data_IF_318159198620
#
_entry.id   IF_318159198620
#
_cell.length_a   1.000
_cell.length_b   1.000
_cell.length_c   1.000
_cell.angle_alpha   90.00
_cell.angle_beta   90.00
_cell.angle_gamma   90.00
#
_symmetry.space_group_name_H-M   'P 1'
#
loop_
_entity.id
_entity.type
_entity.pdbx_description
1 polymer ?
#
# COMPACT_ATOMS: atom_id res chain seq x y z
N UNK A 1 0.57 -26.91 0.30
CA UNK A 1 -0.76 -26.40 -0.33
C UNK A 1 -0.29 -24.97 -0.92
N UNK A 2 -0.86 -25.20 -2.56
CA UNK A 2 -0.64 -23.77 -2.99
C UNK A 2 -1.23 -22.84 -2.57
N UNK A 3 -1.05 -22.16 -1.43
CA UNK A 3 -1.84 -20.57 -1.36
C UNK A 3 -1.60 -20.09 -2.52
N UNK A 4 -2.92 -19.64 -3.72
CA UNK A 4 -2.66 -18.91 -4.73
C UNK A 4 -2.96 -17.23 -4.16
N UNK A 5 -1.96 -16.46 -3.78
CA UNK A 5 -2.76 -15.02 -3.88
C UNK A 5 -3.53 -14.50 -4.26
N UNK A 6 -4.25 -13.74 -4.20
CA UNK A 6 -5.43 -12.84 -5.35
C UNK A 6 -4.60 -11.50 -5.90
N UNK A 7 -3.60 -11.41 -4.75
CA UNK A 7 -2.53 -10.21 -5.32
C UNK A 7 -1.66 -10.16 -4.16
N UNK A 8 -0.50 -8.83 -4.66
CA UNK A 8 0.80 -8.70 -3.49
C UNK A 8 0.71 -7.14 -3.17
N UNK A 9 0.52 -7.12 -1.89
CA UNK A 9 0.20 -5.64 -1.53
C UNK A 9 1.51 -5.43 -1.02
N UNK A 10 2.28 -4.15 -2.10
CA UNK A 10 3.62 -3.74 -1.31
C UNK A 10 4.07 -2.80 -1.22
N UNK A 11 4.19 -2.52 0.41
CA UNK A 11 4.41 -1.86 1.57
C UNK A 11 5.93 -1.09 1.02
N UNK A 12 6.18 -0.40 1.01
CA UNK A 12 7.40 1.00 1.13
C UNK A 12 7.82 1.60 2.36
N UNK A 13 8.79 1.49 3.17
CA UNK A 13 8.86 1.68 4.57
C UNK A 13 10.27 2.58 4.61
N UNK A 14 10.52 3.56 5.09
CA UNK A 14 11.81 4.37 6.10
C UNK A 14 11.42 4.42 7.31
N UNK A 15 12.33 3.79 8.42
CA UNK A 15 11.57 4.14 9.82
C UNK A 15 11.55 5.24 10.22
N UNK A 16 10.29 6.09 10.67
CA UNK A 16 9.95 6.64 11.71
C UNK A 16 9.56 6.89 12.90
N UNK A 17 10.02 7.14 13.59
CA UNK A 17 9.28 6.61 15.15
C UNK A 17 7.65 7.11 14.95
N UNK A 18 6.88 8.54 14.52
CA UNK A 18 6.03 8.27 14.10
C UNK A 18 4.92 7.20 12.90
N UNK A 19 5.49 6.75 12.20
CA UNK A 19 5.48 6.04 11.02
C UNK A 19 5.16 4.88 11.59
N UNK A 20 6.17 3.96 12.25
CA UNK A 20 5.69 2.38 12.81
C UNK A 20 4.63 2.54 13.28
N UNK A 21 3.79 3.00 14.00
CA UNK A 21 2.28 2.95 14.63
C UNK A 21 1.30 2.82 13.12
N UNK A 22 1.32 3.84 12.48
CA UNK A 22 0.72 3.84 11.25
C UNK A 22 1.07 2.37 10.35
N UNK A 23 2.00 2.13 10.34
CA UNK A 23 2.32 0.33 9.40
C UNK A 23 1.95 -0.55 9.94
N UNK A 24 1.87 -0.44 11.45
CA UNK A 24 1.07 -1.31 11.75
C UNK A 24 -0.45 -1.83 11.60
N UNK A 25 -1.25 -0.21 11.94
CA UNK A 25 -2.79 -0.50 11.48
C UNK A 25 -2.93 -0.53 9.89
N UNK A 26 -1.99 -0.04 8.80
CA UNK A 26 -2.04 -1.09 7.27
C UNK A 26 -2.21 -2.47 7.46
N UNK A 27 -0.87 -3.15 8.46
CA UNK A 27 -1.02 -4.09 8.34
C UNK A 27 -2.07 -5.32 9.27
N UNK A 28 -2.40 -4.86 10.04
CA UNK A 28 -3.92 -5.29 10.59
C UNK A 28 -5.10 -5.25 9.57
N UNK A 29 -5.22 -4.02 9.62
CA UNK A 29 -6.01 -4.02 8.27
C UNK A 29 -5.88 -5.00 6.97
N UNK A 30 -5.10 -4.99 6.16
CA UNK A 30 -4.74 -5.80 4.93
C UNK A 30 -4.55 -7.40 5.59
N UNK A 31 -4.52 -7.74 6.86
CA UNK A 31 -4.58 -8.81 7.72
C UNK A 31 -6.41 -9.33 7.62
N UNK A 32 -6.53 -8.45 7.74
CA UNK A 32 -8.54 -9.11 7.44
C UNK A 32 -8.84 -9.29 6.18
N UNK A 33 -8.22 -9.17 5.32
CA UNK A 33 -8.46 -9.70 3.62
C UNK A 33 -7.68 -10.74 3.65
N UNK A 34 -8.51 -11.91 3.23
CA UNK A 34 -7.69 -13.34 2.54
C UNK A 34 -7.66 -13.66 1.74
N UNK A 35 -6.32 -14.12 1.28
CA UNK A 35 -5.44 -14.68 0.23
C UNK A 35 -4.39 -13.22 -0.70
N UNK A 36 -4.16 -12.59 0.42
CA UNK A 36 -3.26 -11.12 0.31
C UNK A 36 -1.74 -11.66 0.34
N UNK A 37 -0.95 -11.84 -0.36
CA UNK A 37 0.83 -11.50 -0.52
C UNK A 37 1.10 -9.87 0.07
N UNK A 38 1.61 -9.98 1.67
CA UNK A 38 2.11 -8.47 1.61
C UNK A 38 3.32 -8.49 2.08
N UNK A 39 4.25 -7.63 1.36
CA UNK A 39 5.69 -7.33 0.98
C UNK A 39 5.90 -5.79 1.44
N UNK A 40 6.78 -5.87 2.83
CA UNK A 40 7.43 -4.80 3.21
C UNK A 40 8.89 -4.50 2.55
N UNK A 41 8.90 -3.88 2.09
CA UNK A 41 10.37 -3.37 1.11
C UNK A 41 10.93 -2.03 2.27
N UNK A 42 11.73 -2.32 3.40
CA UNK A 42 12.49 -1.48 4.11
C UNK A 42 13.93 -1.37 3.40
N UNK A 43 13.60 0.37 3.14
CA UNK A 43 14.95 0.93 2.57
C UNK A 43 15.95 1.92 3.99
N UNK A 44 17.03 1.82 4.45
CA UNK A 44 17.31 2.43 5.84
C UNK A 44 19.18 1.85 5.99
N UNK A 45 19.44 2.73 6.61
CA UNK A 45 20.83 2.34 6.78
C UNK A 45 20.83 1.23 7.61
N UNK A 46 20.34 0.49 8.37
CA UNK A 46 20.24 -0.55 9.24
C UNK A 46 18.87 -0.73 9.04
N UNK A 47 18.71 -2.61 9.53
CA UNK A 47 17.48 -3.00 9.54
C UNK A 47 16.91 -2.70 11.09
N UNK A 48 15.43 -1.88 10.85
CA UNK A 48 14.84 -1.44 12.37
C UNK A 48 13.25 -2.39 12.46
N UNK A 49 12.72 -2.75 11.54
CA UNK A 49 11.53 -3.84 11.58
C UNK A 49 12.18 -5.46 11.91
N UNK A 50 13.05 -5.20 12.35
CA UNK A 50 13.53 -6.78 12.69
C UNK A 50 12.51 -6.98 13.97
N UNK A 51 12.75 -6.72 15.22
CA UNK A 51 12.08 -6.63 16.11
C UNK A 51 10.54 -6.98 16.12
N UNK A 52 10.02 -6.79 14.93
CA UNK A 52 8.72 -6.82 14.42
C UNK A 52 8.43 -8.06 13.74
N UNK A 53 7.85 -9.05 14.81
CA UNK A 53 7.25 -10.43 13.76
C UNK A 53 6.38 -10.32 13.44
N UNK A 54 6.22 -9.88 11.89
CA UNK A 54 4.56 -9.88 11.36
C UNK A 54 5.17 -11.21 10.60
N UNK A 55 3.78 -12.26 11.57
CA UNK A 55 3.32 -13.12 10.90
C UNK A 55 3.13 -13.58 9.19
N UNK A 56 3.19 -14.19 8.25
CA UNK A 56 2.79 -13.84 7.17
C UNK A 56 3.21 -13.05 6.36
N UNK A 57 4.10 -12.36 6.40
CA UNK A 57 4.73 -11.08 5.70
C UNK A 57 5.45 -10.92 5.80
N UNK A 58 6.24 -10.87 3.95
CA UNK A 58 7.84 -10.67 3.68
C UNK A 58 8.13 -9.27 3.45
N UNK A 59 9.19 -9.12 4.69
CA UNK A 59 9.92 -8.35 5.10
C UNK A 59 11.35 -8.55 4.06
N UNK A 60 11.34 -7.16 2.97
CA UNK A 60 12.93 -7.07 2.43
C UNK A 60 13.41 -6.15 3.15
N UNK A 61 14.74 -6.22 3.56
CA UNK A 61 15.48 -4.92 3.88
C UNK A 61 16.78 -5.08 2.64
N UNK A 62 16.91 -3.47 2.55
CA UNK A 62 17.55 -2.76 1.49
C UNK A 62 18.25 -1.19 2.13
N UNK A 63 19.47 -2.24 2.25
CA UNK A 63 20.36 -1.52 2.58
C UNK A 63 20.59 0.29 2.02
N UNK A 64 20.54 1.45 2.15
CA UNK A 64 20.70 2.64 1.78
C UNK A 64 21.30 3.63 2.56
N UNK A 65 22.25 4.62 2.35
CA UNK A 65 22.90 5.75 2.62
C UNK A 65 22.49 6.98 2.22
N UNK A 66 21.83 6.40 1.22
CA UNK A 66 21.22 7.44 0.27
C UNK A 66 19.93 8.29 0.82
N UNK A 67 19.15 9.24 -0.03
CA UNK A 67 17.76 9.80 0.06
C UNK A 67 17.06 8.47 -0.07
N UNK A 68 15.88 8.54 0.70
CA UNK A 68 14.51 7.33 0.63
C UNK A 68 14.13 7.86 -1.19
N UNK A 69 14.10 6.60 -2.13
CA UNK A 69 13.63 6.27 -3.17
C UNK A 69 12.39 5.49 -3.67
N UNK A 70 11.79 6.33 -3.49
CA UNK A 70 10.25 5.59 -3.74
C UNK A 70 10.14 4.46 -4.38
N UNK A 71 10.23 4.90 -5.40
CA UNK A 71 10.38 3.99 -6.91
C UNK A 71 10.79 2.55 -6.82
N UNK A 72 12.30 2.85 -6.20
CA UNK A 72 13.78 1.95 -6.09
C UNK A 72 12.71 0.69 -5.02
N UNK A 73 12.30 1.21 -4.43
CA UNK A 73 11.69 0.57 -3.37
C UNK A 73 10.12 -0.69 -3.93
N UNK A 74 9.54 0.33 -4.65
CA UNK A 74 8.82 -0.60 -5.69
C UNK A 74 9.34 -1.25 -6.52
N UNK A 75 10.36 -1.28 -6.81
CA UNK A 75 10.52 -1.84 -8.23
C UNK A 75 11.45 -3.42 -7.24
N UNK A 76 11.70 -3.22 -6.28
CA UNK A 76 12.25 -4.32 -5.03
C UNK A 76 11.35 -5.18 -4.85
N UNK A 77 10.22 -4.35 -4.36
CA UNK A 77 8.77 -5.58 -4.03
C UNK A 77 8.24 -6.25 -5.31
N UNK A 78 8.30 -5.40 -6.72
CA UNK A 78 7.65 -6.27 -7.61
C UNK A 78 8.12 -7.30 -8.10
N UNK A 79 9.60 -7.84 -7.81
CA UNK A 79 11.13 -8.67 -7.87
C UNK A 79 10.22 -10.06 -7.22
N UNK A 80 10.04 -9.14 -5.82
CA UNK A 80 9.53 -10.06 -5.03
C UNK A 80 8.06 -10.78 -4.64
N UNK A 81 7.39 -9.98 -5.88
CA UNK A 81 5.73 -10.76 -5.72
C UNK A 81 5.56 -11.81 -6.57
N UNK A 82 4.41 -12.74 -5.64
CA UNK A 82 4.62 -13.59 -6.72
C UNK A 82 3.02 -14.00 -7.38
N UNK A 83 2.01 -12.65 -7.40
CA UNK A 83 1.27 -12.57 -8.70
C UNK A 83 1.20 -11.53 -9.31
N UNK A 84 -0.11 -11.58 -10.32
CA UNK A 84 -0.06 -10.60 -11.24
C UNK A 84 -0.75 -9.46 -10.88
N UNK A 85 -1.34 -9.32 -9.75
CA UNK A 85 -2.00 -8.07 -9.63
C UNK A 85 -0.96 -7.36 -8.68
N UNK A 86 -0.55 -5.98 -8.94
CA UNK A 86 0.49 -5.96 -7.53
C UNK A 86 -0.37 -4.61 -7.17
N UNK A 87 -0.14 -4.15 -5.86
CA UNK A 87 -1.06 -3.12 -4.94
C UNK A 87 0.23 -2.36 -4.77
N UNK A 88 0.67 -1.05 -4.95
CA UNK A 88 1.61 0.08 -4.52
C UNK A 88 0.62 0.61 -3.29
N UNK A 89 1.13 0.79 -2.10
CA UNK A 89 0.83 1.49 -1.25
C UNK A 89 1.10 2.50 0.05
N UNK A 90 1.05 3.24 0.74
CA UNK A 90 1.67 3.70 1.83
C UNK A 90 1.52 3.00 3.19
N UNK A 91 2.37 3.33 3.90
CA UNK A 91 2.27 2.82 5.06
C UNK A 91 1.20 3.29 6.00
N UNK A 92 0.79 4.52 6.23
CA UNK A 92 -0.27 5.18 6.52
C UNK A 92 -1.24 5.56 5.60
N UNK A 93 -1.80 4.46 5.03
CA UNK A 93 -3.06 4.64 4.04
C UNK A 93 -3.95 3.42 4.30
N UNK A 94 -5.29 3.88 4.48
CA UNK A 94 -6.06 2.72 4.28
C UNK A 94 -7.46 3.01 3.32
N UNK A 95 -8.48 2.04 2.86
CA UNK A 95 -9.00 1.95 1.93
C UNK A 95 -10.08 1.18 2.43
N UNK A 96 -10.95 1.50 2.26
CA UNK A 96 -12.59 1.05 2.29
C UNK A 96 -12.53 -0.48 1.63
N UNK A 97 -12.83 -1.43 2.44
CA UNK A 97 -12.87 -2.80 1.94
C UNK A 97 -13.22 -3.07 0.38
N UNK A 98 -14.62 -2.26 0.23
CA UNK A 98 -15.67 -2.29 -0.71
C UNK A 98 -15.07 -1.96 -2.30
N UNK A 99 -13.98 -0.43 -1.95
CA UNK A 99 -13.51 0.17 -2.61
C UNK A 99 -12.25 -0.66 -3.41
N UNK A 100 -11.92 -1.93 -2.51
CA UNK A 100 -10.60 -2.70 -2.94
C UNK A 100 -10.83 -3.56 -3.64
N UNK A 101 -12.12 -4.34 -3.54
CA UNK A 101 -12.76 -5.17 -4.23
C UNK A 101 -13.03 -4.52 -5.57
N UNK A 102 -14.06 -3.41 -5.28
CA UNK A 102 -13.95 -2.87 -6.83
C UNK A 102 -12.74 -2.72 -7.71
N UNK A 103 -12.29 -2.26 -7.29
CA UNK A 103 -11.08 -2.19 -8.12
C UNK A 103 -10.36 -3.39 -8.79
N UNK A 104 -10.53 -4.39 -7.67
CA UNK A 104 -9.86 -6.35 -7.92
C UNK A 104 -10.65 -6.69 -9.15
N UNK A 105 -11.71 -6.06 -9.48
CA UNK A 105 -12.73 -6.57 -10.60
C UNK A 105 -12.75 -5.53 -11.62
N UNK A 106 -12.11 -4.59 -11.70
CA UNK A 106 -11.96 -3.69 -12.91
C UNK A 106 -10.23 -3.56 -13.47
N UNK A 107 -9.34 -4.22 -12.26
CA UNK A 107 -8.02 -4.79 -13.10
C UNK A 107 -7.94 -5.17 -14.25
N UNK A 108 -9.09 -6.44 -14.16
CA UNK A 108 -8.77 -7.22 -15.63
C UNK A 108 -9.26 -6.45 -16.78
N UNK A 109 -10.05 -5.17 -16.47
CA UNK A 109 -9.94 -4.44 -17.85
C UNK A 109 -8.89 -3.57 -18.16
N UNK A 110 -8.40 -3.04 -17.07
CA UNK A 110 -7.33 -1.64 -17.31
C UNK A 110 -5.57 -1.89 -16.88
N UNK A 111 -4.80 -1.40 -17.02
CA UNK A 111 -3.16 -1.48 -16.87
C UNK A 111 -3.02 -1.41 -15.03
N UNK A 112 -3.57 -0.15 -15.00
CA UNK A 112 -3.82 0.45 -13.51
C UNK A 112 -5.17 0.80 -13.31
N UNK A 113 -5.24 1.08 -11.90
CA UNK A 113 -6.50 1.33 -11.26
C UNK A 113 -6.62 2.16 -10.26
N UNK A 114 -6.76 3.37 -9.96
CA UNK A 114 -7.00 4.15 -8.20
C UNK A 114 -8.19 3.57 -7.49
N UNK A 115 -8.48 3.09 -6.39
CA UNK A 115 -9.08 2.53 -6.10
C UNK A 115 -10.30 3.36 -5.05
N UNK A 116 -9.45 4.68 -5.54
CA UNK A 116 -9.97 6.08 -4.68
C UNK A 116 -10.46 7.15 -5.49
N UNK A 117 -11.19 8.40 -5.09
CA UNK A 117 -11.04 9.18 -6.10
C UNK A 117 -11.23 10.40 -4.55
N UNK A 118 -11.44 10.34 -4.04
CA UNK A 118 -11.15 10.91 -2.70
C UNK A 118 -10.36 10.61 -1.01
N UNK A 119 -9.48 11.62 -0.57
CA UNK A 119 -8.83 11.00 0.36
C UNK A 119 -8.95 11.77 2.15
N UNK A 120 -9.60 11.16 2.84
CA UNK A 120 -9.94 11.99 4.53
C UNK A 120 -8.48 12.22 5.52
N UNK A 121 -8.11 13.19 5.63
CA UNK A 121 -6.80 13.14 6.61
C UNK A 121 -7.36 12.97 7.85
N UNK A 122 -6.95 11.91 8.25
CA UNK A 122 -7.13 11.90 9.91
C UNK A 122 -6.61 13.01 10.52
N UNK A 123 -7.13 13.35 11.80
CA UNK A 123 -6.31 14.37 12.61
C UNK A 123 -5.80 12.76 14.03
N UNK A 124 -5.04 13.19 14.62
CA UNK A 124 -3.86 12.15 15.38
C UNK A 124 -5.34 11.07 16.38
N UNK A 125 -6.46 11.84 16.81
CA UNK A 125 -7.62 11.02 17.68
C UNK A 125 -7.98 10.77 17.29
N UNK A 126 -8.84 10.64 15.64
CA UNK A 126 -8.99 10.13 14.69
C UNK A 126 -8.59 8.72 13.87
N UNK A 127 -7.09 8.66 14.01
CA UNK A 127 -5.87 7.71 13.47
C UNK A 127 -6.49 6.79 14.48
N UNK A 128 -6.71 6.56 15.87
CA UNK A 128 -6.99 5.88 16.75
C UNK A 128 -8.60 5.50 16.86
N UNK A 129 -9.43 5.66 16.15
CA UNK A 129 -10.52 4.92 15.95
C UNK A 129 -10.40 3.57 15.19
N UNK A 130 -11.62 2.45 15.26
CA UNK A 130 -11.47 1.74 14.66
C UNK A 130 -11.86 2.11 12.93
N UNK A 131 -11.87 1.06 12.22
CA UNK A 131 -11.88 1.51 10.73
C UNK A 131 -13.27 1.61 10.58
N UNK A 132 -14.77 0.77 10.93
CA UNK A 132 -15.80 1.44 10.89
C UNK A 132 -15.80 2.94 11.35
N UNK A 133 -15.29 3.14 12.37
CA UNK A 133 -15.42 4.27 13.04
C UNK A 133 -14.77 5.18 12.39
N UNK A 134 -13.80 5.35 11.09
CA UNK A 134 -13.45 6.15 10.43
C UNK A 134 -14.18 6.19 9.38
N UNK A 135 -14.55 5.10 8.80
CA UNK A 135 -15.59 5.25 7.29
C UNK A 135 -16.57 5.77 7.99
N UNK A 136 -17.13 6.16 8.93
CA UNK A 136 -18.14 6.70 9.46
C UNK A 136 -18.40 8.59 9.05
N UNK A 137 -16.87 8.92 9.45
CA UNK A 137 -16.63 10.16 9.41
C UNK A 137 -16.71 11.14 8.12
N UNK A 138 -18.20 11.77 8.96
CA UNK A 138 -18.75 12.86 7.78
C UNK A 138 -18.24 13.84 7.53
N UNK A 139 -17.08 13.90 6.43
CA UNK A 139 -16.96 15.52 6.28
C UNK A 139 -15.78 15.49 4.84
N UNK A 140 -16.05 16.45 4.17
CA UNK A 140 -15.29 16.20 2.86
C UNK A 140 -13.57 15.96 2.60
N UNK A 141 -13.81 15.53 2.05
CA UNK A 141 -12.36 14.63 1.75
C UNK A 141 -11.63 15.55 0.70
N UNK A 142 -9.86 15.62 0.82
CA UNK A 142 -9.46 16.28 -0.69
C UNK A 142 -9.41 15.31 -1.94
N UNK A 143 -9.87 15.94 -3.07
CA UNK A 143 -10.63 15.46 -4.52
C UNK A 143 -11.97 15.40 -4.77
N UNK A 144 -12.34 15.68 -3.81
CA UNK A 144 -14.24 15.67 -3.68
C UNK A 144 -14.53 16.85 -4.51
N UNK A 145 -13.59 18.31 -4.13
CA UNK A 145 -13.84 19.39 -5.21
C UNK A 145 -13.26 19.15 -6.54
N UNK A 146 -13.68 20.03 -8.10
CA UNK A 146 -12.75 20.01 -9.02
C UNK A 146 -11.15 20.57 -9.07
N UNK A 147 -11.00 21.37 -8.00
CA UNK A 147 -9.69 22.17 -8.27
C UNK A 147 -8.63 21.07 -7.73
N UNK A 148 -8.82 20.03 -6.65
CA UNK A 148 -8.51 18.99 -6.43
C UNK A 148 -8.18 18.09 -6.59
N UNK A 149 -7.44 17.62 -7.84
CA UNK A 149 -7.19 16.36 -8.19
C UNK A 149 -6.63 15.66 -7.92
N UNK A 150 -6.68 14.40 -7.53
CA UNK A 150 -5.76 13.29 -6.91
C UNK A 150 -5.10 12.87 -8.57
N UNK A 151 -4.00 12.43 -8.19
CA UNK A 151 -3.13 12.02 -9.17
C UNK A 151 -2.93 10.53 -9.01
N UNK A 152 -2.87 9.60 -9.73
CA UNK A 152 -2.58 8.27 -9.60
C UNK A 152 -1.21 7.91 -8.98
N UNK A 153 -0.73 8.77 -8.69
CA UNK A 153 0.86 8.62 -8.05
C UNK A 153 1.21 9.00 -6.57
N UNK A 154 0.09 8.83 -6.21
CA UNK A 154 0.19 8.67 -4.42
C UNK A 154 -0.34 7.72 -3.58
N UNK A 155 -0.10 7.82 -2.42
CA UNK A 155 -1.80 6.58 -1.80
C UNK A 155 -1.36 5.28 -2.45
N UNK A 156 -2.43 4.68 -2.78
CA UNK A 156 -2.72 3.31 -3.21
C UNK A 156 -2.87 3.20 -4.88
N UNK A 157 -2.09 2.23 -5.32
CA UNK A 157 -2.53 2.24 -6.86
C UNK A 157 -2.25 0.58 -7.08
N UNK A 158 -3.10 0.41 -7.90
CA UNK A 158 -3.24 -1.42 -8.16
C UNK A 158 -2.40 -1.33 -10.09
N UNK A 159 -1.58 -2.29 -10.30
CA UNK A 159 -1.59 -2.46 -11.83
C UNK A 159 -1.67 -3.50 -11.90
N UNK A 160 -1.29 -4.15 -13.22
CA UNK A 160 -1.01 -5.35 -13.75
C UNK A 160 0.35 -5.54 -13.83
N UNK A 161 1.19 -6.80 -13.56
CA UNK A 161 2.52 -6.85 -13.32
C UNK A 161 2.98 -6.93 -14.32
N UNK A 162 2.48 -7.90 -15.51
CA UNK A 162 2.78 -7.85 -17.30
C UNK A 162 3.05 -6.24 -17.47
N UNK A 163 1.76 -5.26 -17.08
CA UNK A 163 1.93 -3.92 -17.98
C UNK A 163 3.45 -2.95 -17.31
N UNK A 164 3.31 -3.03 -15.79
CA UNK A 164 4.59 -2.58 -15.54
C UNK A 164 6.13 -3.14 -15.82
N UNK A 165 6.13 -4.31 -16.10
CA UNK A 165 7.54 -4.73 -16.68
C UNK A 165 7.38 -4.02 -18.29
N UNK A 166 6.68 -4.51 -18.83
CA UNK A 166 6.01 -3.39 -20.39
C UNK A 166 7.07 -2.23 -20.42
N UNK A 167 6.38 -1.25 -19.64
CA UNK A 167 6.93 0.04 -19.14
C UNK A 167 8.10 0.05 -18.96
N UNK A 168 9.22 -0.91 -18.12
CA UNK A 168 10.78 -0.57 -18.17
C UNK A 168 10.44 -0.66 -16.26
N UNK A 169 9.09 -0.83 -15.75
CA UNK A 169 9.19 -0.87 -13.85
C UNK A 169 9.13 0.99 -14.03
N UNK A 170 8.83 1.59 -12.44
CA UNK A 170 8.27 2.70 -12.15
C UNK A 170 10.05 3.13 -12.14
N UNK A 171 10.10 4.60 -12.69
CA UNK A 171 10.89 5.53 -12.60
C UNK A 171 11.45 6.27 -11.50
#
# INVERSE_FOLDING_TARGET
MNNSYLFSFIIRYRHRQDRIQNLRRVIDWLSGFGGIEIIIVEQDKSPKLNTFTFKGIKHIFTKSNSPYNRSWAFNVGIKHSSTNVLVFGDSDLLIEPNQMISSLKMIGHYDCVSPYSSVLDLTQQESQLSLDQMVSINRPGRGENDNQKINLCGGVVMYRKDSIIKIGRIS
#
